data_IF_500359697458
#
_entry.id   IF_500359697458
#
_cell.length_a   1.000
_cell.length_b   1.000
_cell.length_c   1.000
_cell.angle_alpha   90.00
_cell.angle_beta   90.00
_cell.angle_gamma   90.00
#
_symmetry.space_group_name_H-M   'P 1'
#
loop_
_entity.id
_entity.type
_entity.pdbx_description
1 polymer ?
#
# COMPACT_ATOMS: atom_id res chain seq x y z
N UNK A 1 -44.83 -27.99 4.27
CA UNK A 1 -42.80 -27.68 4.84
C UNK A 1 -43.02 -26.28 4.32
N UNK A 2 -42.26 -25.93 5.61
CA UNK A 2 -41.86 -24.56 5.75
C UNK A 2 -40.84 -24.22 4.62
N UNK A 3 -40.64 -22.97 4.26
CA UNK A 3 -39.48 -22.81 3.69
C UNK A 3 -39.38 -21.53 4.09
N UNK A 4 -38.23 -20.76 4.08
CA UNK A 4 -37.11 -19.36 4.51
C UNK A 4 -36.14 -19.10 3.23
N UNK A 5 -36.80 -17.85 3.21
CA UNK A 5 -36.10 -17.45 2.59
C UNK A 5 -34.81 -16.15 2.78
N UNK A 6 -33.48 -16.63 2.22
CA UNK A 6 -32.37 -16.13 2.98
C UNK A 6 -32.18 -15.03 1.79
N UNK A 7 -31.60 -13.25 1.83
CA UNK A 7 -31.33 -12.40 1.46
C UNK A 7 -29.99 -12.43 1.30
N UNK A 8 -28.98 -12.27 0.54
CA UNK A 8 -27.69 -12.37 0.57
C UNK A 8 -27.03 -10.93 -0.02
N UNK A 9 -26.37 -10.37 0.86
CA UNK A 9 -25.38 -9.05 -0.21
C UNK A 9 -24.08 -9.25 -1.00
N UNK A 10 -24.10 -9.07 -1.90
CA UNK A 10 -22.97 -9.12 -2.67
C UNK A 10 -22.34 -7.96 -2.69
N UNK A 11 -20.75 -8.42 -2.19
CA UNK A 11 -20.01 -7.09 -2.24
C UNK A 11 -18.97 -7.17 -3.54
N UNK A 12 -19.40 -6.36 -4.39
CA UNK A 12 -17.96 -6.01 -5.17
C UNK A 12 -17.27 -5.32 -5.79
N UNK A 13 -16.11 -5.70 -5.97
CA UNK A 13 -14.59 -4.53 -6.18
C UNK A 13 -14.80 -4.08 -7.28
N UNK A 14 -15.04 -2.59 -7.78
CA UNK A 14 -15.50 -2.06 -8.50
C UNK A 14 -14.29 -1.12 -9.18
N UNK A 15 -13.04 -1.19 -9.64
CA UNK A 15 -11.76 -0.67 -10.50
C UNK A 15 -12.20 1.08 -11.29
N UNK A 16 -12.04 1.89 -10.63
CA UNK A 16 -12.47 2.96 -11.56
C UNK A 16 -11.44 3.53 -12.20
N UNK A 17 -11.23 3.69 -13.39
CA UNK A 17 -9.67 4.41 -13.57
C UNK A 17 -9.98 5.83 -13.28
N UNK A 18 -9.00 6.17 -13.19
CA UNK A 18 -8.45 7.72 -12.91
C UNK A 18 -9.01 8.88 -13.75
N UNK A 19 -8.83 8.75 -15.04
CA UNK A 19 -9.81 8.97 -16.27
C UNK A 19 -10.96 9.39 -15.57
N UNK A 20 -12.17 8.41 -15.41
CA UNK A 20 -13.23 8.49 -15.45
C UNK A 20 -13.65 9.32 -14.09
N UNK A 21 -12.38 9.40 -12.76
CA UNK A 21 -12.69 10.38 -11.83
C UNK A 21 -12.50 11.83 -12.49
N UNK A 22 -11.33 12.09 -13.02
CA UNK A 22 -11.13 13.61 -14.10
C UNK A 22 -12.32 14.28 -14.89
N UNK A 23 -12.88 13.24 -15.56
CA UNK A 23 -14.35 13.84 -16.30
C UNK A 23 -15.25 13.89 -15.25
N UNK A 24 -15.38 12.93 -14.38
CA UNK A 24 -16.36 13.82 -13.39
C UNK A 24 -16.29 14.66 -12.73
N UNK A 25 -15.01 15.38 -12.42
CA UNK A 25 -14.54 16.66 -11.73
C UNK A 25 -14.75 17.47 -12.74
N UNK A 26 -14.58 17.33 -13.96
CA UNK A 26 -14.52 18.08 -15.05
C UNK A 26 -16.19 18.52 -15.38
N UNK A 27 -17.46 18.04 -14.82
CA UNK A 27 -18.62 17.96 -14.67
C UNK A 27 -19.09 18.71 -13.65
N UNK A 28 -18.78 18.95 -12.14
CA UNK A 28 -18.78 19.66 -11.16
C UNK A 28 -18.36 21.38 -11.17
N UNK A 29 -19.48 22.63 -10.69
CA UNK A 29 -19.29 23.16 -10.78
C UNK A 29 -18.37 23.45 -10.13
N UNK A 30 -17.76 25.49 -10.01
CA UNK A 30 -16.66 25.78 -9.66
C UNK A 30 -16.97 25.65 -7.83
N UNK A 31 -17.96 25.81 -7.06
CA UNK A 31 -18.24 25.53 -5.82
C UNK A 31 -17.97 23.73 -5.03
N UNK A 32 -18.58 23.24 -6.15
CA UNK A 32 -18.03 21.82 -5.90
C UNK A 32 -16.68 21.19 -5.39
N UNK A 33 -15.97 21.71 -7.24
CA UNK A 33 -14.73 21.24 -7.00
C UNK A 33 -14.12 21.90 -5.76
N UNK A 34 -14.65 23.25 -5.41
CA UNK A 34 -13.66 23.63 -4.85
C UNK A 34 -13.82 23.01 -3.31
N UNK A 35 -15.19 22.38 -2.83
CA UNK A 35 -14.95 21.77 -1.81
C UNK A 35 -14.56 20.27 -1.81
N UNK A 36 -14.31 19.46 -3.10
CA UNK A 36 -13.95 18.02 -3.25
C UNK A 36 -12.20 18.29 -2.91
N UNK A 37 -11.95 19.68 -3.33
CA UNK A 37 -9.95 20.51 -2.95
C UNK A 37 -10.10 20.10 -1.64
N UNK A 38 -10.71 20.88 -1.00
CA UNK A 38 -10.73 21.29 0.50
C UNK A 38 -10.77 20.08 1.29
N UNK A 39 -11.85 18.58 0.91
CA UNK A 39 -11.73 17.63 1.18
C UNK A 39 -10.13 16.67 1.51
N UNK A 40 -10.01 16.80 -0.04
CA UNK A 40 -8.41 16.03 -0.42
C UNK A 40 -7.64 16.44 0.30
N UNK A 41 -7.75 18.10 0.75
CA UNK A 41 -5.97 19.01 0.98
C UNK A 41 -6.22 18.78 2.71
N UNK A 42 -7.55 18.24 3.55
CA UNK A 42 -7.96 18.29 4.90
C UNK A 42 -7.65 16.36 5.27
N UNK A 43 -7.12 16.50 4.19
CA UNK A 43 -7.24 14.45 4.96
C UNK A 43 -5.49 15.04 4.91
N UNK A 44 -5.25 14.91 6.23
CA UNK A 44 -3.68 14.40 6.42
C UNK A 44 -3.05 13.04 5.35
N UNK A 45 -1.96 13.71 4.38
CA UNK A 45 -1.57 12.04 3.82
C UNK A 45 -0.80 11.47 4.70
N UNK A 46 -1.25 10.59 5.71
CA UNK A 46 -0.55 9.91 6.68
C UNK A 46 0.18 9.18 6.11
N UNK A 47 1.56 9.46 5.36
CA UNK A 47 2.82 8.87 5.00
C UNK A 47 3.22 7.73 5.87
N UNK A 48 2.67 6.55 5.42
CA UNK A 48 3.26 5.68 6.72
C UNK A 48 4.38 5.54 7.09
N UNK A 49 4.24 5.34 8.35
CA UNK A 49 5.95 5.09 8.60
C UNK A 49 6.82 4.22 8.02
N UNK A 50 8.12 4.59 7.54
CA UNK A 50 9.01 3.80 6.75
C UNK A 50 8.93 2.03 7.21
N UNK A 51 8.51 0.93 7.51
CA UNK A 51 8.54 0.32 8.46
C UNK A 51 9.45 -0.74 8.01
N UNK A 52 10.98 -0.56 8.29
CA UNK A 52 11.98 -1.94 7.97
C UNK A 52 11.56 -2.85 8.46
N UNK A 53 12.11 -3.99 7.25
CA UNK A 53 11.36 -5.51 7.37
C UNK A 53 12.64 -6.02 8.24
N UNK A 54 12.02 -7.30 8.46
CA UNK A 54 12.93 -7.80 9.31
C UNK A 54 14.19 -8.28 8.46
N UNK A 55 15.45 -8.27 8.84
CA UNK A 55 16.98 -8.58 8.37
C UNK A 55 16.58 -10.00 8.05
N UNK A 56 15.74 -10.96 8.65
CA UNK A 56 16.04 -12.51 8.44
C UNK A 56 15.06 -12.52 6.99
N UNK A 57 14.02 -11.68 6.40
CA UNK A 57 13.45 -12.17 5.53
C UNK A 57 14.42 -11.09 4.05
N UNK A 58 14.86 -10.21 4.37
CA UNK A 58 15.65 -9.42 3.83
C UNK A 58 17.18 -10.27 3.17
N UNK A 59 17.22 -11.07 3.99
CA UNK A 59 18.95 -11.94 4.05
C UNK A 59 17.92 -13.36 2.93
N UNK A 60 16.78 -13.54 3.22
CA UNK A 60 16.00 -14.82 2.57
C UNK A 60 15.72 -14.20 1.14
N UNK A 61 15.34 -12.80 0.64
CA UNK A 61 15.17 -12.80 -0.25
C UNK A 61 16.62 -12.53 -1.17
N UNK A 62 17.27 -12.33 -1.11
CA UNK A 62 18.81 -12.18 -1.26
C UNK A 62 19.16 -13.57 -2.23
N UNK A 63 19.07 -14.58 -0.80
CA UNK A 63 19.22 -15.85 -0.73
C UNK A 63 18.91 -16.46 -1.90
N UNK A 64 17.33 -16.56 -2.07
CA UNK A 64 16.61 -17.00 -2.80
C UNK A 64 16.73 -16.80 -4.46
N UNK A 65 17.16 -15.89 -5.05
CA UNK A 65 18.14 -15.35 -6.30
C UNK A 65 19.04 -16.56 -6.78
N UNK A 66 19.61 -16.76 -5.59
CA UNK A 66 21.09 -17.59 -6.09
C UNK A 66 22.11 -16.96 -6.55
N UNK A 67 22.23 -15.66 -7.03
CA UNK A 67 22.98 -14.63 -7.19
C UNK A 67 23.96 -14.43 -6.65
N UNK A 68 24.10 -15.05 -5.27
CA UNK A 68 25.05 -14.34 -4.04
C UNK A 68 25.78 -15.38 -3.53
N UNK A 69 26.72 -14.93 -3.24
CA UNK A 69 27.78 -15.93 -2.43
C UNK A 69 27.44 -16.18 -0.76
N UNK A 70 27.52 -17.45 -0.32
CA UNK A 70 27.53 -17.50 1.02
C UNK A 70 28.04 -15.98 1.79
N UNK A 71 29.17 -15.93 1.59
CA UNK A 71 30.47 -15.15 2.61
C UNK A 71 29.75 -13.42 2.15
N UNK A 72 29.30 -13.53 0.79
CA UNK A 72 28.56 -12.08 0.67
C UNK A 72 27.37 -12.24 1.41
N UNK A 73 26.20 -12.87 1.26
CA UNK A 73 25.57 -12.77 2.51
C UNK A 73 25.14 -12.28 3.79
N UNK A 74 26.65 -13.43 4.50
CA UNK A 74 26.64 -13.65 6.04
C UNK A 74 27.35 -11.78 6.42
N UNK A 75 28.51 -11.14 4.98
CA UNK A 75 28.76 -10.07 5.36
C UNK A 75 27.52 -8.82 4.97
N UNK A 76 26.70 -8.83 4.34
CA UNK A 76 25.47 -8.37 4.09
C UNK A 76 24.44 -8.15 5.60
N UNK A 77 24.85 -9.41 6.10
CA UNK A 77 23.79 -9.24 7.49
C UNK A 77 24.60 -8.41 8.66
N UNK A 78 25.77 -8.62 8.42
CA UNK A 78 26.16 -8.30 9.82
C UNK A 78 26.39 -6.73 9.33
N UNK A 79 26.81 -6.03 7.67
CA UNK A 79 26.71 -4.56 7.53
C UNK A 79 25.14 -4.12 7.90
N UNK A 80 24.10 -4.82 7.59
CA UNK A 80 23.15 -4.61 8.03
C UNK A 80 22.70 -4.35 9.48
N UNK A 81 22.78 -5.18 9.94
CA UNK A 81 23.07 -5.32 12.07
C UNK A 81 23.88 -4.17 12.83
N UNK A 82 24.93 -3.91 11.86
CA UNK A 82 25.74 -2.46 12.28
C UNK A 82 24.89 -0.92 11.56
N UNK A 83 24.68 -1.15 10.71
CA UNK A 83 23.66 -0.06 10.40
C UNK A 83 22.50 0.12 10.85
N UNK A 84 21.95 -0.85 11.33
CA UNK A 84 20.63 -1.31 11.92
C UNK A 84 20.65 -0.34 13.39
N UNK A 85 21.88 0.52 13.78
CA UNK A 85 22.00 0.98 15.26
C UNK A 85 21.01 2.39 15.00
N UNK A 86 19.74 2.32 15.35
CA UNK A 86 19.06 3.32 15.55
C UNK A 86 18.56 3.30 16.74
N UNK A 87 18.94 4.34 17.69
CA UNK A 87 18.39 4.41 18.80
C UNK A 87 17.08 5.45 18.61
#
# INVERSE_FOLDING_TARGET
MPFITMKETITKRIEIPLETVIEILENLGEKERNEVIQKLQTRPIALKPFKKDNLANIINDFSKTNLYQEDFLKDLEQGLKKSSVCK
#
